data_IF_907359877736
#
_entry.id   IF_907359877736
#
_cell.length_a   1.000
_cell.length_b   1.000
_cell.length_c   1.000
_cell.angle_alpha   90.00
_cell.angle_beta   90.00
_cell.angle_gamma   90.00
#
_symmetry.space_group_name_H-M   'P 1'
#
loop_
_entity.id
_entity.type
_entity.pdbx_description
1 polymer ?
#
# COMPACT_ATOMS: atom_id res chain seq x y z
N UNK A 1 -24.44 -20.34 22.59
CA UNK A 1 -23.57 -19.29 22.78
C UNK A 1 -24.19 -18.10 22.02
N UNK A 2 -25.12 -16.79 22.37
CA UNK A 2 -25.46 -15.99 21.45
C UNK A 2 -24.88 -15.50 21.15
N UNK A 3 -24.57 -14.32 19.86
CA UNK A 3 -23.93 -13.59 19.42
C UNK A 3 -23.75 -12.42 20.55
N UNK A 4 -24.53 -11.98 21.01
CA UNK A 4 -24.48 -10.94 22.11
C UNK A 4 -23.31 -11.00 23.16
N UNK A 5 -23.45 -12.50 23.38
CA UNK A 5 -22.20 -13.24 24.74
C UNK A 5 -20.72 -13.45 23.86
N UNK A 6 -20.77 -13.31 22.44
CA UNK A 6 -19.98 -13.84 21.70
C UNK A 6 -19.38 -12.36 21.47
N UNK A 7 -19.92 -11.03 21.28
CA UNK A 7 -19.22 -9.67 21.34
C UNK A 7 -18.90 -9.36 22.92
N UNK A 8 -19.81 -9.62 23.51
CA UNK A 8 -19.63 -9.47 25.42
C UNK A 8 -18.20 -9.83 25.21
N UNK A 9 -17.94 -11.22 25.67
CA UNK A 9 -16.25 -11.82 25.59
C UNK A 9 -15.41 -11.17 24.51
N UNK A 10 -15.32 -11.29 23.57
CA UNK A 10 -14.26 -11.17 22.49
C UNK A 10 -13.95 -9.01 22.96
N UNK A 11 -15.10 -8.83 22.95
CA UNK A 11 -14.49 -7.12 23.73
C UNK A 11 -13.55 -6.72 24.50
N UNK A 12 -14.14 -7.35 26.25
CA UNK A 12 -13.58 -8.09 27.36
C UNK A 12 -11.71 -8.09 26.74
N UNK A 13 -11.82 -9.37 25.91
CA UNK A 13 -10.12 -9.68 25.36
C UNK A 13 -9.80 -8.47 24.48
N UNK A 14 -10.25 -7.96 23.72
CA UNK A 14 -9.98 -6.38 23.04
C UNK A 14 -9.47 -5.30 23.29
N UNK A 15 -10.11 -5.45 24.94
CA UNK A 15 -9.60 -4.24 25.44
C UNK A 15 -8.27 -4.57 26.33
N UNK A 16 -7.83 -5.91 27.25
CA UNK A 16 -6.54 -6.03 27.41
C UNK A 16 -5.66 -6.27 26.93
N UNK A 17 -5.96 -6.77 25.36
CA UNK A 17 -5.13 -6.92 24.00
C UNK A 17 -4.59 -5.30 23.73
N UNK A 18 -5.44 -4.46 23.67
CA UNK A 18 -5.27 -2.81 23.50
C UNK A 18 -4.04 -2.55 24.22
N UNK A 19 -4.51 -2.49 25.76
CA UNK A 19 -3.78 -2.38 26.70
C UNK A 19 -2.43 -2.74 26.49
N UNK A 20 -2.04 -4.26 26.44
CA UNK A 20 -0.73 -4.87 26.15
C UNK A 20 0.05 -4.39 24.72
N UNK A 21 -0.75 -3.89 24.02
CA UNK A 21 -0.14 -3.71 22.74
C UNK A 21 1.05 -2.59 22.56
N UNK A 22 1.94 -2.76 22.06
CA UNK A 22 3.33 -1.43 22.08
C UNK A 22 2.57 -0.17 21.12
N UNK A 23 3.15 1.08 21.42
CA UNK A 23 2.15 1.74 20.80
C UNK A 23 1.90 2.05 19.42
N UNK A 24 3.52 1.03 19.10
CA UNK A 24 3.32 1.21 17.25
C UNK A 24 3.01 -0.40 17.22
N UNK A 25 1.96 -1.24 17.66
CA UNK A 25 1.98 -2.26 18.02
C UNK A 25 0.50 -2.52 16.69
N UNK A 26 0.28 -3.64 16.14
CA UNK A 26 -0.70 -4.13 15.30
C UNK A 26 -1.40 -5.44 16.00
N UNK A 27 -3.11 -5.84 15.77
CA UNK A 27 -4.23 -6.78 16.24
C UNK A 27 -4.79 -6.59 14.75
N UNK A 28 -4.03 -8.57 14.23
CA UNK A 28 -4.94 -9.24 13.13
C UNK A 28 -5.54 -10.30 14.16
N UNK A 29 -6.78 -10.28 13.45
CA UNK A 29 -8.41 -11.06 13.99
C UNK A 29 -8.67 -11.54 12.47
N UNK A 30 -8.82 -13.13 12.93
CA UNK A 30 -9.33 -13.84 11.55
C UNK A 30 -10.47 -14.14 11.91
N UNK A 31 -11.29 -14.44 10.42
CA UNK A 31 -13.03 -13.86 11.04
C UNK A 31 -13.53 -14.37 9.81
N UNK A 32 -14.91 -15.16 9.73
CA UNK A 32 -15.33 -15.40 9.04
C UNK A 32 -17.03 -14.35 8.33
N UNK A 33 -17.52 -14.31 7.53
CA UNK A 33 -18.82 -13.84 7.00
C UNK A 33 -20.13 -13.44 8.81
N UNK A 34 -20.03 -14.48 9.63
CA UNK A 34 -20.96 -14.30 10.82
C UNK A 34 -20.72 -13.55 11.51
N UNK A 35 -19.89 -12.57 12.30
CA UNK A 35 -19.70 -12.67 12.59
C UNK A 35 -19.01 -10.93 13.14
N UNK A 36 -18.39 -11.04 11.34
CA UNK A 36 -17.40 -9.94 10.48
C UNK A 36 -17.66 -7.94 11.57
N UNK A 37 -19.22 -8.04 11.14
CA UNK A 37 -19.80 -6.86 11.39
C UNK A 37 -19.55 -6.19 12.49
N UNK A 38 -19.76 -7.57 13.49
CA UNK A 38 -20.06 -7.13 14.95
C UNK A 38 -18.75 -6.80 15.70
N UNK A 39 -17.89 -7.51 15.21
CA UNK A 39 -16.43 -7.60 15.67
C UNK A 39 -16.24 -6.51 15.30
N UNK A 40 -15.98 -5.68 14.17
CA UNK A 40 -16.00 -4.24 13.32
C UNK A 40 -16.34 -3.34 14.36
N UNK A 41 -17.35 -3.39 14.43
CA UNK A 41 -17.70 -2.42 15.22
C UNK A 41 -17.50 -2.49 16.93
N UNK A 42 -17.80 -3.66 17.51
CA UNK A 42 -17.01 -3.53 18.74
C UNK A 42 -15.16 -2.97 18.55
N UNK A 43 -14.51 -3.47 17.90
CA UNK A 43 -13.45 -3.25 17.75
C UNK A 43 -12.72 -1.75 17.58
N UNK A 44 -13.80 -1.23 16.85
CA UNK A 44 -14.13 0.47 16.66
C UNK A 44 -14.30 0.96 17.84
N UNK A 45 -15.21 0.45 18.88
CA UNK A 45 -15.15 1.21 20.10
C UNK A 45 -13.88 1.07 20.87
N UNK A 46 -13.34 0.44 20.57
CA UNK A 46 -11.96 -0.29 21.66
C UNK A 46 -10.94 0.45 21.05
N UNK A 47 -10.56 0.34 19.88
CA UNK A 47 -9.44 0.49 19.06
C UNK A 47 -9.59 2.14 18.80
N UNK A 48 -10.72 2.15 18.67
CA UNK A 48 -11.18 4.13 17.50
C UNK A 48 -11.08 4.00 16.02
N UNK A 49 -11.87 4.71 15.44
CA UNK A 49 -12.33 4.16 14.34
C UNK A 49 -11.34 4.52 13.11
N UNK A 50 -10.12 5.67 13.76
CA UNK A 50 -9.12 6.35 13.00
C UNK A 50 -8.16 5.36 13.40
N UNK A 51 -7.56 4.18 13.96
CA UNK A 51 -6.83 3.31 14.35
C UNK A 51 -7.26 1.90 13.33
N UNK A 52 -8.25 1.68 12.85
CA UNK A 52 -8.50 1.07 11.87
C UNK A 52 -7.77 0.78 11.01
N UNK A 53 -6.93 -0.12 10.43
CA UNK A 53 -5.61 -0.35 9.00
C UNK A 53 -6.53 -0.73 7.84
N UNK A 54 -7.11 -1.89 7.96
CA UNK A 54 -8.08 -2.64 6.72
C UNK A 54 -8.63 -3.47 7.21
N UNK A 55 -9.35 -4.44 6.13
CA UNK A 55 -9.94 -5.47 6.23
C UNK A 55 -9.01 -6.32 4.66
N UNK A 56 -8.52 -7.34 5.40
CA UNK A 56 -8.03 -8.15 4.20
C UNK A 56 -9.16 -9.56 3.92
N UNK A 57 -9.21 -9.65 2.56
CA UNK A 57 -9.91 -10.73 2.43
C UNK A 57 -9.14 -11.85 1.98
N UNK A 58 -9.19 -13.27 2.30
CA UNK A 58 -8.26 -14.56 2.35
C UNK A 58 -8.98 -15.74 1.67
N UNK A 59 -8.61 -15.65 0.36
CA UNK A 59 -8.80 -17.15 -0.13
C UNK A 59 -8.40 -18.56 0.41
N UNK A 60 -9.32 -18.68 1.34
CA UNK A 60 -9.04 -19.94 2.60
C UNK A 60 -8.98 -21.23 0.98
N UNK A 61 -9.90 -20.88 0.31
CA UNK A 61 -10.07 -22.00 -0.84
C UNK A 61 -10.52 -21.92 -1.83
N UNK A 62 -9.43 -22.76 -3.17
CA UNK A 62 -9.78 -22.60 -4.64
C UNK A 62 -10.76 -23.20 -5.20
N UNK A 63 -10.94 -24.22 -4.71
CA UNK A 63 -12.57 -25.03 -5.43
C UNK A 63 -13.91 -24.59 -4.70
N UNK A 64 -14.72 -24.34 -6.22
CA UNK A 64 -16.26 -24.13 -6.29
C UNK A 64 -16.98 -24.71 -5.46
N UNK A 65 -17.83 -24.33 -4.27
CA UNK A 65 -18.78 -24.60 -3.84
C UNK A 65 -20.22 -24.52 -4.67
N UNK A 66 -20.63 -25.36 -5.70
CA UNK A 66 -21.84 -25.76 -6.29
C UNK A 66 -23.35 -25.66 -5.76
N UNK A 67 -23.22 -26.66 -4.23
CA UNK A 67 -24.88 -26.94 -3.90
C UNK A 67 -25.58 -25.62 -2.99
N UNK A 68 -24.39 -24.41 -3.05
CA UNK A 68 -25.33 -23.04 -2.04
C UNK A 68 -25.11 -22.23 -3.17
N UNK A 69 -25.81 -21.02 -2.42
CA UNK A 69 -26.47 -20.01 -3.60
C UNK A 69 -24.90 -19.46 -3.74
N UNK A 70 -23.95 -19.52 -3.07
CA UNK A 70 -22.78 -18.66 -3.42
C UNK A 70 -21.38 -19.75 -2.52
N UNK A 71 -20.58 -19.65 -3.42
CA UNK A 71 -19.28 -20.55 -3.26
C UNK A 71 -18.46 -19.31 -2.19
N UNK A 72 -18.77 -19.36 -1.33
CA UNK A 72 -17.79 -18.92 -0.11
C UNK A 72 -16.36 -19.83 0.10
N UNK A 73 -15.56 -18.39 -0.71
CA UNK A 73 -14.10 -19.39 -0.66
C UNK A 73 -13.01 -18.32 -0.19
N UNK A 74 -13.72 -17.39 0.65
CA UNK A 74 -12.53 -16.54 1.72
C UNK A 74 -13.23 -16.50 2.73
N UNK A 75 -12.28 -16.23 3.94
CA UNK A 75 -12.49 -15.31 5.31
C UNK A 75 -11.71 -14.31 4.68
N UNK A 76 -12.15 -13.28 6.48
CA UNK A 76 -11.40 -12.11 6.76
C UNK A 76 -10.41 -12.15 7.66
N UNK A 77 -9.74 -10.96 7.44
CA UNK A 77 -8.65 -10.43 8.87
C UNK A 77 -9.07 -9.11 9.11
N UNK A 78 -9.89 -8.70 9.93
CA UNK A 78 -9.33 -7.29 10.43
C UNK A 78 -8.17 -6.82 11.10
N UNK A 79 -7.46 -5.95 10.34
CA UNK A 79 -6.43 -5.19 10.89
C UNK A 79 -6.64 -4.26 11.95
N UNK A 80 -6.16 -3.95 12.94
CA UNK A 80 -6.30 -2.67 14.13
C UNK A 80 -4.54 -2.29 14.17
N UNK A 81 -4.11 -1.18 14.42
CA UNK A 81 -3.14 -0.30 15.22
C UNK A 81 -3.75 -0.30 16.39
N UNK A 82 -2.86 0.05 17.38
CA UNK A 82 -2.83 0.71 18.55
C UNK A 82 -2.51 2.44 18.54
N UNK A 83 -1.48 2.45 17.34
CA UNK A 83 -1.92 4.18 16.77
C UNK A 83 -1.59 3.95 14.84
N UNK A 84 -2.31 4.05 14.90
CA UNK A 84 -2.12 3.87 13.21
C UNK A 84 -1.20 4.45 12.70
N UNK A 85 -1.27 5.83 13.04
CA UNK A 85 0.20 7.05 12.27
C UNK A 85 1.14 6.36 12.97
N UNK A 86 1.43 5.73 13.76
CA UNK A 86 2.45 5.38 14.64
C UNK A 86 3.10 4.12 13.50
N UNK A 87 2.39 2.87 13.13
CA UNK A 87 2.54 1.82 12.86
C UNK A 87 2.43 1.81 11.35
N UNK A 88 2.39 2.45 10.74
CA UNK A 88 2.55 3.12 8.84
C UNK A 88 3.69 3.35 9.20
N UNK A 89 4.48 3.72 9.70
CA UNK A 89 6.40 4.53 9.58
C UNK A 89 6.84 3.06 9.77
N UNK A 90 6.41 2.07 10.32
CA UNK A 90 7.34 1.21 11.25
C UNK A 90 6.89 -0.40 10.45
N UNK A 91 5.72 -0.51 9.82
CA UNK A 91 5.11 -1.78 9.11
C UNK A 91 6.12 -2.20 8.29
N UNK A 92 6.16 -3.78 8.38
CA UNK A 92 7.02 -4.24 7.16
C UNK A 92 6.50 -3.94 5.98
N UNK A 93 7.39 -3.72 4.98
CA UNK A 93 7.00 -4.11 3.83
C UNK A 93 7.39 -5.23 2.73
N UNK A 94 6.46 -5.72 1.87
CA UNK A 94 6.90 -7.18 0.83
C UNK A 94 8.02 -6.88 0.29
N UNK A 95 9.22 -7.79 0.32
CA UNK A 95 9.90 -7.61 -0.83
C UNK A 95 9.55 -7.61 -2.06
N UNK A 96 10.78 -7.03 -2.75
CA UNK A 96 10.14 -6.53 -4.54
C UNK A 96 10.57 -7.44 -5.28
N UNK A 97 9.39 -7.97 -6.03
CA UNK A 97 8.99 -8.99 -6.97
C UNK A 97 9.97 -8.49 -8.13
N UNK A 98 10.07 -9.56 -8.88
CA UNK A 98 10.91 -9.21 -10.54
C UNK A 98 10.03 -8.60 -11.37
N UNK A 99 8.83 -8.56 -11.47
CA UNK A 99 7.98 -7.56 -12.31
C UNK A 99 7.95 -6.20 -11.74
N UNK A 100 7.87 -6.27 -10.08
CA UNK A 100 8.43 -5.04 -9.62
C UNK A 100 9.47 -3.81 -10.19
N UNK A 101 10.37 -4.58 -10.51
CA UNK A 101 11.91 -4.36 -10.52
C UNK A 101 11.67 -4.11 -12.38
N UNK A 102 11.36 -5.27 -13.13
CA UNK A 102 11.89 -5.21 -14.53
C UNK A 102 11.01 -3.89 -15.20
N UNK A 103 10.26 -3.02 -14.27
CA UNK A 103 9.34 -1.51 -15.09
C UNK A 103 10.67 -0.52 -14.69
N UNK A 104 11.68 -0.48 -14.03
CA UNK A 104 12.71 0.21 -13.94
C UNK A 104 13.16 0.31 -15.10
N UNK A 105 13.51 1.15 -16.07
CA UNK A 105 14.46 1.59 -17.36
C UNK A 105 15.40 2.36 -17.07
N UNK A 106 16.03 2.18 -18.25
CA UNK A 106 17.96 3.15 -18.48
C UNK A 106 18.03 3.92 -19.40
N UNK A 107 16.75 3.98 -19.95
CA UNK A 107 16.92 4.69 -21.33
C UNK A 107 18.02 5.57 -21.77
N UNK A 108 18.11 6.06 -21.21
CA UNK A 108 19.09 7.31 -21.26
C UNK A 108 21.03 7.14 -20.32
N UNK A 109 21.03 6.20 -20.13
CA UNK A 109 22.14 5.34 -19.80
C UNK A 109 22.78 6.38 -18.20
N UNK A 110 21.78 6.63 -17.61
CA UNK A 110 22.35 7.06 -16.57
C UNK A 110 23.03 6.55 -15.48
N UNK A 111 24.16 6.82 -14.84
CA UNK A 111 25.12 6.45 -13.85
C UNK A 111 24.67 5.56 -12.90
N UNK A 112 23.39 6.25 -12.24
CA UNK A 112 22.78 5.78 -11.46
C UNK A 112 21.95 4.45 -11.27
N UNK A 113 21.46 3.95 -12.61
CA UNK A 113 21.04 2.76 -12.91
C UNK A 113 19.70 3.11 -13.58
N UNK A 114 18.50 1.65 -13.54
CA UNK A 114 17.43 1.90 -13.30
C UNK A 114 16.56 2.97 -12.81
N UNK A 115 15.89 3.89 -13.72
CA UNK A 115 14.73 4.54 -12.46
C UNK A 115 13.22 4.27 -13.09
N UNK A 116 12.13 4.83 -12.88
CA UNK A 116 10.88 4.97 -13.15
C UNK A 116 10.65 6.07 -13.39
N UNK A 117 9.66 6.59 -14.61
CA UNK A 117 9.06 8.12 -15.34
C UNK A 117 7.76 8.13 -14.11
N UNK A 118 8.11 8.87 -13.35
CA UNK A 118 7.05 9.48 -12.25
C UNK A 118 6.85 11.11 -13.21
N UNK A 119 5.00 11.38 -13.25
CA UNK A 119 4.68 12.88 -13.64
C UNK A 119 5.56 14.14 -13.00
N UNK A 120 5.74 14.86 -13.34
CA UNK A 120 6.55 16.10 -12.92
C UNK A 120 5.66 17.23 -11.94
N UNK A 121 4.33 16.49 -12.14
CA UNK A 121 2.99 17.92 -11.90
C UNK A 121 1.65 17.23 -10.80
N UNK A 122 1.88 17.56 -10.45
CA UNK A 122 0.30 17.20 -9.27
C UNK A 122 -1.25 17.98 -9.60
N UNK A 123 -2.34 17.70 -9.24
CA UNK A 123 -3.65 18.24 -8.71
C UNK A 123 -3.28 19.70 -7.66
N UNK A 124 -3.69 20.83 -8.81
CA UNK A 124 -3.36 22.02 -7.92
C UNK A 124 -3.95 22.88 -6.98
N UNK A 125 -4.32 21.46 -5.75
CA UNK A 125 -5.90 22.04 -5.22
C UNK A 125 -5.27 22.95 -3.69
N UNK A 126 -4.11 22.44 -3.28
CA UNK A 126 -3.43 23.50 -2.49
C UNK A 126 -1.86 23.91 -2.88
N UNK A 127 -1.70 24.07 -4.54
CA UNK A 127 -0.80 24.26 -5.22
C UNK A 127 -0.06 25.84 -4.68
N UNK A 128 1.18 26.62 -4.73
CA UNK A 128 1.41 27.77 -4.20
C UNK A 128 1.14 28.41 -5.76
N UNK A 129 1.23 29.97 -5.86
CA UNK A 129 2.03 30.70 -7.25
C UNK A 129 3.73 30.10 -7.84
N UNK A 130 4.15 30.10 -6.77
CA UNK A 130 5.94 29.21 -7.01
C UNK A 130 5.48 28.11 -7.41
N UNK A 131 4.31 27.04 -7.87
CA UNK A 131 4.51 26.04 -8.96
C UNK A 131 3.78 25.86 -10.16
N UNK A 132 3.49 27.55 -10.48
CA UNK A 132 3.12 28.07 -11.73
C UNK A 132 4.19 28.69 -12.82
N UNK A 133 4.53 27.66 -12.82
CA UNK A 133 5.66 28.52 -13.97
C UNK A 133 6.32 27.83 -15.17
N UNK A 134 6.89 28.40 -16.35
CA UNK A 134 7.43 27.94 -17.30
C UNK A 134 8.52 27.11 -17.52
N UNK A 135 8.47 26.09 -17.82
CA UNK A 135 9.51 25.14 -17.72
C UNK A 135 10.31 24.96 -19.44
N UNK A 136 11.35 25.55 -19.59
CA UNK A 136 11.76 25.26 -21.08
C UNK A 136 13.10 24.23 -20.87
N UNK A 137 12.91 22.97 -21.54
CA UNK A 137 13.43 21.58 -21.90
C UNK A 137 14.40 21.78 -22.08
N UNK A 138 15.65 20.90 -22.42
CA UNK A 138 17.33 21.26 -22.70
C UNK A 138 17.01 21.09 -24.60
N UNK A 139 16.40 20.71 -25.02
CA UNK A 139 15.66 20.80 -26.69
C UNK A 139 14.98 22.22 -27.17
N UNK A 140 14.67 22.80 -25.82
CA UNK A 140 14.42 24.14 -26.33
C UNK A 140 12.59 24.51 -26.43
N UNK A 141 12.08 23.50 -26.14
CA UNK A 141 10.20 23.64 -26.10
C UNK A 141 9.92 24.44 -24.37
N UNK A 142 8.83 24.47 -24.53
CA UNK A 142 8.39 25.21 -23.25
C UNK A 142 7.41 24.60 -22.96
N UNK A 143 7.52 24.30 -21.49
CA UNK A 143 6.20 23.53 -20.63
C UNK A 143 5.60 24.13 -19.84
N UNK A 144 4.04 24.18 -19.88
CA UNK A 144 3.32 25.10 -18.83
C UNK A 144 2.63 23.44 -17.95
N UNK A 145 2.33 23.82 -17.15
CA UNK A 145 1.23 22.83 -16.07
C UNK A 145 0.42 22.65 -16.85
N UNK A 146 0.02 21.60 -16.84
CA UNK A 146 -1.57 21.17 -17.48
C UNK A 146 -3.03 21.89 -16.93
N UNK A 147 -4.06 22.34 -17.33
CA UNK A 147 -4.74 22.82 -16.69
C UNK A 147 -5.58 21.75 -15.72
N UNK A 148 -5.76 22.57 -13.95
CA UNK A 148 -6.36 21.86 -13.20
C UNK A 148 -4.77 21.21 -12.43
N UNK A 149 -3.54 21.37 -12.76
CA UNK A 149 -2.64 20.84 -11.97
C UNK A 149 -1.14 21.77 -12.17
N UNK A 150 -0.29 21.56 -11.04
CA UNK A 150 0.69 22.56 -11.53
C UNK A 150 1.95 21.41 -11.04
N UNK A 151 3.17 22.28 -11.20
CA UNK A 151 4.64 21.14 -11.07
C UNK A 151 4.64 21.12 -9.47
N UNK A 152 5.35 20.05 -9.38
CA UNK A 152 5.44 19.38 -7.94
C UNK A 152 6.41 20.54 -7.13
N UNK A 153 7.19 20.63 -7.77
CA UNK A 153 8.10 21.65 -7.25
C UNK A 153 8.19 23.54 -7.42
N UNK A 154 8.41 24.25 -7.00
CA UNK A 154 8.59 25.47 -6.92
C UNK A 154 10.07 25.35 -7.73
N UNK A 155 9.60 26.59 -8.28
CA UNK A 155 10.76 26.86 -9.76
C UNK A 155 12.08 26.43 -9.22
N UNK A 156 13.23 27.69 -8.24
CA UNK A 156 13.71 27.17 -8.17
C UNK A 156 14.54 25.70 -7.17
N UNK A 157 13.80 24.90 -7.00
CA UNK A 157 13.87 23.23 -6.44
C UNK A 157 13.92 22.55 -8.27
N UNK A 158 12.53 22.73 -8.92
CA UNK A 158 12.77 22.43 -10.18
C UNK A 158 14.27 22.39 -10.91
N UNK A 159 14.84 23.89 -10.85
CA UNK A 159 15.98 24.18 -11.68
C UNK A 159 17.15 23.10 -11.15
N UNK A 160 17.05 22.83 -9.68
CA UNK A 160 18.26 22.01 -9.14
C UNK A 160 18.08 20.38 -9.47
N UNK A 161 16.58 20.00 -9.21
CA UNK A 161 16.63 18.97 -9.71
C UNK A 161 16.83 18.42 -11.42
N UNK A 162 16.73 19.52 -12.43
CA UNK A 162 16.69 19.49 -13.78
C UNK A 162 18.84 19.49 -13.81
N UNK A 163 19.21 20.49 -12.56
CA UNK A 163 21.26 19.98 -12.99
C UNK A 163 21.08 19.05 -12.16
N UNK A 164 20.71 18.49 -11.28
CA UNK A 164 20.91 17.22 -10.84
C UNK A 164 20.68 15.89 -11.47
N UNK A 165 20.40 16.33 -12.86
CA UNK A 165 19.66 15.23 -14.02
C UNK A 165 18.43 14.11 -13.26
N UNK A 166 17.92 14.68 -12.44
CA UNK A 166 16.85 13.64 -11.81
C UNK A 166 15.31 14.08 -12.59
N UNK A 167 14.87 15.22 -13.89
CA UNK A 167 14.28 15.50 -14.38
C UNK A 167 14.87 14.74 -15.68
N UNK A 168 14.13 14.30 -16.37
CA UNK A 168 13.72 13.64 -17.55
C UNK A 168 13.10 14.50 -18.52
N UNK A 169 13.72 14.66 -19.78
CA UNK A 169 12.94 15.29 -20.78
C UNK A 169 12.53 14.73 -22.32
N UNK A 170 12.45 12.60 -22.19
CA UNK A 170 12.50 11.98 -23.30
C UNK A 170 14.16 12.12 -23.98
N UNK A 171 13.78 11.17 -25.14
CA UNK A 171 15.02 10.83 -25.78
C UNK A 171 15.88 12.69 -26.54
N UNK A 172 14.39 12.98 -27.39
CA UNK A 172 14.63 14.38 -27.79
C UNK A 172 15.47 15.50 -27.00
N UNK A 173 14.97 15.31 -25.63
CA UNK A 173 15.40 16.90 -24.51
C UNK A 173 13.59 17.59 -24.90
N UNK A 174 12.76 17.04 -25.33
CA UNK A 174 11.60 18.36 -25.88
C UNK A 174 10.25 17.59 -25.06
N UNK A 175 10.11 16.65 -24.67
CA UNK A 175 9.18 15.93 -23.45
C UNK A 175 8.86 16.66 -22.32
N UNK A 176 7.51 16.73 -21.70
CA UNK A 176 6.91 17.52 -21.09
C UNK A 176 7.69 16.35 -19.61
N UNK A 177 8.58 17.53 -18.59
CA UNK A 177 9.51 16.85 -17.58
C UNK A 177 8.81 15.47 -16.61
N UNK A 178 9.81 14.90 -16.48
CA UNK A 178 9.12 13.54 -15.92
C UNK A 178 10.08 13.51 -14.43
N UNK A 179 9.82 12.89 -13.25
CA UNK A 179 10.96 13.04 -12.30
C UNK A 179 11.52 11.33 -12.94
N UNK A 180 12.61 11.28 -12.07
CA UNK A 180 13.16 9.97 -12.27
C UNK A 180 13.28 9.49 -10.54
N UNK A 181 12.64 8.00 -10.71
CA UNK A 181 12.49 7.52 -9.38
C UNK A 181 13.90 6.53 -9.39
N UNK A 182 15.02 6.36 -8.85
CA UNK A 182 15.65 5.15 -8.79
C UNK A 182 15.54 4.00 -8.62
N UNK A 183 16.27 2.98 -8.87
CA UNK A 183 15.01 1.93 -8.17
C UNK A 183 16.61 1.67 -6.97
N UNK A 184 17.68 1.96 -6.88
CA UNK A 184 18.95 2.27 -5.95
C UNK A 184 18.66 2.55 -4.37
N UNK A 185 17.98 4.05 -4.98
CA UNK A 185 17.34 4.76 -4.08
C UNK A 185 15.52 4.12 -3.34
N UNK A 186 15.35 3.32 -3.54
CA UNK A 186 13.91 2.87 -3.10
C UNK A 186 14.13 1.68 -1.75
N UNK A 187 14.10 2.36 -1.21
CA UNK A 187 14.06 1.81 0.51
C UNK A 187 12.82 1.05 0.95
N UNK A 188 11.70 1.40 0.26
CA UNK A 188 10.58 1.14 0.69
C UNK A 188 10.57 -0.21 0.11
N UNK A 189 9.81 -1.60 0.28
CA UNK A 189 9.62 -2.61 -0.36
C UNK A 189 8.32 -2.12 -1.28
N UNK A 190 7.20 -3.41 -0.99
CA UNK A 190 5.66 -3.20 -2.22
C UNK A 190 4.85 -3.35 -0.60
N UNK A 191 3.91 -2.60 -0.43
CA UNK A 191 2.61 -2.17 0.04
C UNK A 191 1.79 -3.54 -0.33
N UNK A 192 1.53 -3.88 1.11
CA UNK A 192 0.75 -5.91 0.57
C UNK A 192 -0.69 -4.93 0.85
N UNK A 193 -1.27 -6.05 -0.65
CA UNK A 193 -2.34 -5.90 -1.36
C UNK A 193 -3.47 -6.39 0.16
N UNK A 194 -4.74 -6.05 -0.35
CA UNK A 194 -6.00 -6.65 1.27
C UNK A 194 -6.50 -7.81 0.37
N UNK A 195 -6.57 -8.36 -0.56
CA UNK A 195 -6.77 -9.52 -1.42
C UNK A 195 -5.72 -10.34 -1.41
N UNK A 196 -5.90 -11.38 -0.85
CA UNK A 196 -5.12 -12.67 -0.80
C UNK A 196 -5.24 -13.47 -1.20
N UNK A 197 -4.94 -14.06 -2.35
CA UNK A 197 -4.88 -15.30 -3.63
C UNK A 197 -4.24 -16.37 -2.56
N UNK A 198 -5.01 -17.89 -2.91
CA UNK A 198 -4.22 -18.75 -2.49
C UNK A 198 -3.40 -19.16 -3.18
N UNK A 199 -2.36 -18.87 -4.22
CA UNK A 199 -1.41 -18.89 -5.07
C UNK A 199 -0.41 -18.10 -4.13
N UNK A 200 -0.70 -17.40 -3.75
CA UNK A 200 0.56 -16.58 -2.73
C UNK A 200 0.70 -16.82 -1.19
N UNK A 201 -0.12 -16.97 -0.44
CA UNK A 201 -0.44 -17.33 0.79
C UNK A 201 -0.90 -18.82 1.39
N UNK A 202 -1.02 -19.70 0.17
CA UNK A 202 -1.79 -20.48 0.65
C UNK A 202 -3.36 -20.95 0.83
N UNK A 203 -3.44 -21.93 1.27
CA UNK A 203 -5.43 -22.26 1.72
C UNK A 203 -5.11 -22.58 3.01
N UNK A 204 -6.51 -23.36 3.63
CA UNK A 204 -6.71 -23.84 4.67
C UNK A 204 -6.31 -25.22 4.26
N UNK A 205 -6.39 -26.43 3.24
CA UNK A 205 -6.01 -27.51 2.75
C UNK A 205 -4.18 -27.43 2.96
N UNK A 206 -3.35 -25.84 2.97
CA UNK A 206 -2.01 -26.06 2.94
C UNK A 206 -1.71 -26.32 4.40
N UNK A 207 -2.70 -25.43 5.06
CA UNK A 207 -2.38 -25.75 6.65
C UNK A 207 -2.50 -26.79 7.46
N UNK A 208 -3.48 -27.37 6.88
CA UNK A 208 -3.91 -28.93 7.33
C UNK A 208 -2.40 -30.11 6.93
N UNK A 209 -1.81 -29.77 5.71
CA UNK A 209 -0.88 -30.62 5.68
C UNK A 209 0.78 -30.31 6.25
N UNK A 210 0.61 -29.37 6.67
CA UNK A 210 1.93 -28.62 7.09
C UNK A 210 1.73 -29.34 8.32
N UNK A 211 0.63 -28.82 9.22
CA UNK A 211 0.57 -29.31 11.13
C UNK A 211 0.58 -30.72 10.69
N UNK A 212 0.16 -31.83 9.71
CA UNK A 212 0.28 -33.01 9.84
C UNK A 212 1.83 -33.50 9.69
N UNK A 213 2.15 -32.69 8.78
CA UNK A 213 4.04 -33.47 8.76
C UNK A 213 5.36 -32.60 9.80
N UNK A 214 4.41 -32.10 11.15
CA UNK A 214 5.06 -31.55 12.43
C UNK A 214 4.92 -32.66 13.06
N UNK A 215 4.18 -33.57 12.83
CA UNK A 215 4.21 -34.85 14.04
C UNK A 215 4.48 -36.06 13.37
N UNK A 216 5.54 -35.87 12.69
CA UNK A 216 6.17 -37.12 11.72
C UNK A 216 7.91 -36.60 11.52
#
# INVERSE_FOLDING_TARGET
MGHDQWIENISKRLLIIRELLSSSGSLWISIDDSELHYLKVAADKIFGRENFVSTIIWEKRTTRENRKAFSRNHEYILVYAKKASLWNKVRNTLPLTKEATERYKNPDQDPRGPWQSVTANVQAGHATPQQFYTIISPGGKTHNPPKGRCWVYPEYRMIQEISANNIWFGKDGNGVPRIKKFLADRKEGLVPETLWRAETVGTTSDAKKTSARAFL
#
